data_IF_593429316754
#
_entry.id   IF_593429316754
#
_cell.length_a   1.000
_cell.length_b   1.000
_cell.length_c   1.000
_cell.angle_alpha   90.00
_cell.angle_beta   90.00
_cell.angle_gamma   90.00
#
_symmetry.space_group_name_H-M   'P 1'
#
loop_
_entity.id
_entity.type
_entity.pdbx_description
1 polymer ?
#
# COMPACT_ATOMS: atom_id res chain seq x y z
N UNK A 1 -26.21 -5.39 29.73
CA UNK A 1 -25.06 -4.50 30.13
C UNK A 1 -24.02 -4.28 29.64
N UNK A 2 -23.06 -4.01 28.66
CA UNK A 2 -22.11 -4.21 28.12
C UNK A 2 -21.66 -2.60 28.21
N UNK A 3 -20.70 -2.70 29.60
CA UNK A 3 -19.40 -1.52 29.87
C UNK A 3 -18.74 -1.81 28.38
N UNK A 4 -19.08 -0.33 27.59
CA UNK A 4 -18.20 0.22 25.89
C UNK A 4 -16.84 -0.03 26.88
N UNK A 5 -15.45 -1.02 27.04
CA UNK A 5 -14.32 -0.53 26.42
C UNK A 5 -14.09 0.65 25.10
N UNK A 6 -14.48 1.56 25.81
CA UNK A 6 -14.29 2.88 24.51
C UNK A 6 -12.90 2.94 24.31
N UNK A 7 -11.59 2.17 24.04
CA UNK A 7 -10.54 1.56 24.48
C UNK A 7 -10.19 2.59 22.87
N UNK A 8 -9.48 3.90 22.52
CA UNK A 8 -9.40 4.79 21.80
C UNK A 8 -8.60 4.44 20.39
N UNK A 9 -9.01 3.56 19.88
CA UNK A 9 -9.09 2.38 18.74
C UNK A 9 -8.95 3.68 17.54
N UNK A 10 -7.47 4.17 17.29
CA UNK A 10 -7.03 5.14 16.13
C UNK A 10 -8.04 4.49 14.70
N UNK A 11 -9.03 5.18 14.28
CA UNK A 11 -9.93 4.35 13.07
C UNK A 11 -8.99 4.08 11.77
N UNK A 12 -8.72 3.42 11.03
CA UNK A 12 -8.21 3.93 9.91
C UNK A 12 -8.06 5.07 9.05
N UNK A 13 -9.56 5.90 8.97
CA UNK A 13 -9.89 6.89 8.81
C UNK A 13 -9.16 8.19 9.46
N UNK A 14 -8.56 8.19 10.67
CA UNK A 14 -8.13 8.99 11.45
C UNK A 14 -6.87 8.62 10.85
N UNK A 15 -5.96 8.36 10.51
CA UNK A 15 -4.57 7.97 10.20
C UNK A 15 -4.66 8.44 8.27
N UNK A 16 -5.72 8.89 7.74
CA UNK A 16 -5.62 9.61 6.50
C UNK A 16 -5.15 10.77 6.29
N UNK A 17 -4.55 11.41 5.41
CA UNK A 17 -4.46 12.82 5.03
C UNK A 17 -5.15 13.15 3.80
N UNK A 18 -6.14 14.33 3.81
CA UNK A 18 -7.03 14.72 3.20
C UNK A 18 -6.48 15.55 2.18
N UNK A 19 -6.71 15.66 0.91
CA UNK A 19 -6.12 16.94 0.05
C UNK A 19 -7.41 17.13 -1.06
N UNK A 20 -7.98 17.88 -0.68
CA UNK A 20 -9.07 19.06 -1.19
C UNK A 20 -8.56 18.96 -2.92
N UNK A 21 -9.54 18.68 -4.00
CA UNK A 21 -9.22 19.27 -5.17
C UNK A 21 -10.14 19.96 -5.78
N UNK A 22 -9.58 20.89 -6.09
CA UNK A 22 -10.52 22.45 -7.01
C UNK A 22 -10.31 21.87 -8.19
N UNK A 23 -11.68 21.69 -9.20
CA UNK A 23 -12.49 22.06 -10.51
C UNK A 23 -13.57 21.07 -10.72
N UNK A 24 -13.79 21.27 -12.16
CA UNK A 24 -15.07 21.03 -12.43
C UNK A 24 -15.19 19.13 -12.50
N UNK A 25 -14.15 19.03 -12.42
CA UNK A 25 -13.75 17.29 -12.42
C UNK A 25 -13.52 16.25 -11.31
N UNK A 26 -13.38 15.25 -11.09
CA UNK A 26 -13.11 14.07 -9.83
C UNK A 26 -11.75 14.64 -9.94
N UNK A 27 -11.12 13.87 -8.47
CA UNK A 27 -9.84 14.11 -8.43
C UNK A 27 -8.75 13.09 -8.94
N UNK A 28 -9.24 12.19 -9.24
CA UNK A 28 -8.23 11.15 -10.25
C UNK A 28 -7.77 11.81 -11.64
N UNK A 29 -9.03 12.71 -12.05
CA UNK A 29 -8.85 13.48 -13.34
C UNK A 29 -7.55 13.99 -13.33
N UNK A 30 -7.18 14.86 -11.98
CA UNK A 30 -6.15 15.69 -11.60
C UNK A 30 -5.12 15.21 -11.31
N UNK A 31 -4.55 13.62 -11.28
CA UNK A 31 -3.88 13.17 -10.71
C UNK A 31 -2.64 13.66 -10.66
N UNK A 32 -1.95 14.47 -12.22
CA UNK A 32 -0.79 15.11 -12.45
C UNK A 32 -0.21 16.19 -11.70
N UNK A 33 -1.57 16.87 -10.67
CA UNK A 33 -0.97 17.75 -9.61
C UNK A 33 -1.21 17.29 -8.72
N UNK A 34 -1.47 15.91 -8.29
CA UNK A 34 -1.64 15.41 -7.11
C UNK A 34 0.01 14.86 -6.68
N UNK A 35 0.97 14.17 -8.01
CA UNK A 35 1.96 13.82 -7.92
C UNK A 35 2.80 13.51 -9.43
N UNK A 36 3.62 13.89 -9.02
CA UNK A 36 4.71 14.44 -10.29
C UNK A 36 4.58 13.31 -11.72
N UNK A 37 3.76 13.59 -12.84
CA UNK A 37 3.70 12.47 -13.67
C UNK A 37 5.46 11.63 -13.80
N UNK A 38 6.24 12.20 -13.90
CA UNK A 38 7.31 11.53 -14.53
C UNK A 38 7.72 10.88 -12.96
N UNK A 39 7.70 10.97 -11.77
CA UNK A 39 7.76 10.03 -10.85
C UNK A 39 6.73 8.91 -10.46
N UNK A 40 5.50 8.95 -11.29
CA UNK A 40 4.44 8.16 -11.01
C UNK A 40 4.90 6.99 -12.25
N UNK A 41 5.36 7.32 -13.42
CA UNK A 41 5.72 6.52 -14.47
C UNK A 41 7.11 5.60 -14.33
N UNK A 42 7.95 6.33 -13.31
CA UNK A 42 9.23 5.84 -12.89
C UNK A 42 8.79 4.44 -11.76
N UNK A 43 7.94 5.02 -10.88
CA UNK A 43 7.42 4.13 -10.23
C UNK A 43 6.50 2.82 -11.00
N UNK A 44 5.66 3.03 -11.19
CA UNK A 44 4.74 2.10 -12.44
C UNK A 44 5.88 1.03 -13.25
N UNK A 45 7.16 1.52 -13.73
CA UNK A 45 7.99 0.88 -14.42
C UNK A 45 8.23 0.05 -13.63
N UNK A 46 9.35 0.44 -12.04
CA UNK A 46 9.96 -0.32 -11.47
C UNK A 46 8.47 -1.45 -10.68
N UNK A 47 7.62 -1.03 -10.43
CA UNK A 47 6.10 -2.28 -10.01
C UNK A 47 6.38 -3.22 -10.82
N UNK A 48 5.71 -2.86 -12.69
CA UNK A 48 5.80 -3.76 -13.24
C UNK A 48 6.65 -4.79 -13.17
N UNK A 49 8.06 -4.54 -13.45
CA UNK A 49 9.37 -5.08 -13.70
C UNK A 49 9.35 -5.99 -12.29
N UNK A 50 9.05 -5.68 -11.29
CA UNK A 50 9.27 -6.36 -10.03
C UNK A 50 7.75 -7.47 -10.16
N UNK A 51 6.55 -7.06 -10.40
CA UNK A 51 5.79 -8.39 -10.71
C UNK A 51 5.49 -9.04 -11.18
N UNK A 52 6.81 -9.50 -12.33
CA UNK A 52 6.83 -10.17 -13.68
C UNK A 52 8.23 -11.01 -12.90
N UNK A 53 8.83 -10.55 -12.19
CA UNK A 53 10.27 -11.08 -11.69
C UNK A 53 10.31 -12.17 -10.71
N UNK A 54 11.03 -13.21 -11.32
CA UNK A 54 10.98 -14.56 -10.20
C UNK A 54 11.78 -14.49 -8.98
N UNK A 55 12.60 -13.72 -8.87
CA UNK A 55 13.78 -13.73 -8.13
C UNK A 55 13.10 -12.39 -7.10
N UNK A 56 13.08 -12.81 -5.59
CA UNK A 56 12.81 -12.22 -4.64
C UNK A 56 13.14 -11.20 -4.32
N UNK A 57 15.02 -11.17 -4.65
CA UNK A 57 16.11 -10.26 -4.58
C UNK A 57 16.03 -9.43 -5.03
N UNK A 58 15.94 -9.59 -6.63
CA UNK A 58 14.91 -8.58 -7.66
C UNK A 58 14.49 -8.08 -7.64
N UNK A 59 13.13 -8.49 -7.04
CA UNK A 59 11.52 -7.63 -6.38
C UNK A 59 12.25 -6.79 -5.26
N UNK A 60 12.53 -6.84 -4.41
CA UNK A 60 12.53 -6.26 -3.07
C UNK A 60 14.05 -5.04 -3.99
N UNK A 61 14.38 -5.14 -4.49
CA UNK A 61 15.78 -4.05 -5.00
C UNK A 61 14.82 -3.46 -5.76
N UNK A 62 14.16 -3.67 -6.55
CA UNK A 62 13.11 -2.73 -7.54
C UNK A 62 11.86 -2.11 -7.01
N UNK A 63 11.46 -2.93 -6.10
CA UNK A 63 10.23 -2.07 -5.27
C UNK A 63 10.83 -1.14 -4.34
N UNK A 64 12.19 -1.46 -3.84
CA UNK A 64 12.90 -0.30 -2.70
C UNK A 64 13.70 1.07 -4.03
N UNK A 65 13.64 0.57 -4.92
CA UNK A 65 13.62 2.09 -6.04
C UNK A 65 12.75 2.74 -6.11
N UNK A 66 11.29 2.03 -6.30
CA UNK A 66 10.48 2.80 -6.24
C UNK A 66 9.73 3.74 -4.66
N UNK A 67 10.41 3.47 -3.91
CA UNK A 67 10.50 3.94 -2.61
C UNK A 67 9.74 3.01 -1.48
N UNK A 68 9.12 1.72 -1.92
CA UNK A 68 8.99 0.93 -1.12
C UNK A 68 10.12 0.92 0.41
N UNK A 69 9.31 1.10 1.85
CA UNK A 69 10.41 0.68 2.87
C UNK A 69 10.69 -1.17 3.03
N UNK A 70 11.28 -2.10 3.04
CA UNK A 70 11.62 -3.38 2.99
C UNK A 70 12.51 -3.71 4.19
N UNK A 71 12.28 -4.75 4.53
CA UNK A 71 12.76 -5.52 5.41
C UNK A 71 13.31 -6.47 4.99
N UNK A 72 14.42 -7.48 6.16
CA UNK A 72 15.11 -8.53 5.46
C UNK A 72 14.08 -9.60 4.99
N UNK A 73 14.08 -10.27 4.46
CA UNK A 73 13.64 -11.81 4.18
C UNK A 73 11.81 -12.04 3.58
N UNK A 74 11.97 -10.35 3.07
CA UNK A 74 10.26 -10.00 2.45
C UNK A 74 10.18 -10.98 1.37
N UNK A 75 9.02 -11.56 1.52
CA UNK A 75 8.93 -12.18 -0.09
C UNK A 75 7.43 -11.94 -0.26
N UNK A 76 7.19 -11.51 -1.83
CA UNK A 76 6.61 -10.79 -2.60
C UNK A 76 5.99 -12.32 -3.59
N UNK A 77 4.94 -12.17 -3.36
CA UNK A 77 4.36 -13.25 -4.23
C UNK A 77 3.86 -12.32 -5.99
N UNK A 78 3.99 -13.61 -6.95
CA UNK A 78 4.11 -12.94 -8.45
C UNK A 78 2.50 -12.01 -8.93
N UNK A 79 2.61 -11.16 -9.20
CA UNK A 79 1.48 -9.96 -9.50
C UNK A 79 1.24 -8.87 -8.33
N UNK A 80 2.28 -9.29 -7.21
CA UNK A 80 1.62 -8.40 -6.32
C UNK A 80 1.74 -7.11 -6.34
N UNK A 81 1.26 -6.03 -5.91
CA UNK A 81 1.30 -4.61 -6.32
C UNK A 81 1.25 -3.92 -5.23
N UNK A 82 2.17 -3.03 -4.57
CA UNK A 82 2.12 -1.63 -3.84
C UNK A 82 1.96 -0.36 -4.45
N UNK A 83 1.38 0.81 -3.80
CA UNK A 83 0.90 1.54 -3.99
C UNK A 83 1.91 1.85 -5.65
N UNK A 84 1.49 2.90 -6.82
CA UNK A 84 2.24 2.83 -7.70
C UNK A 84 2.44 4.51 -7.64
N UNK A 85 1.56 5.59 -7.26
CA UNK A 85 1.18 6.74 -6.63
C UNK A 85 2.56 7.35 -5.65
N UNK A 86 2.26 6.59 -4.43
CA UNK A 86 2.90 6.58 -2.99
C UNK A 86 3.48 5.38 -2.82
N UNK A 87 4.39 5.23 -3.85
CA UNK A 87 5.21 3.08 -2.69
C UNK A 87 5.73 3.61 -1.41
N UNK A 88 6.94 4.88 -1.55
CA UNK A 88 7.42 5.67 -0.16
C UNK A 88 6.23 5.19 1.44
N UNK A 89 4.92 4.97 0.88
CA UNK A 89 4.01 5.31 2.20
C UNK A 89 3.94 3.10 2.54
N UNK A 90 4.62 2.60 1.76
CA UNK A 90 4.64 1.38 2.05
C UNK A 90 5.76 0.83 2.92
N UNK A 91 5.62 0.26 4.01
CA UNK A 91 6.34 -0.23 4.72
C UNK A 91 6.00 -1.74 5.14
N UNK A 92 6.80 -2.54 4.56
CA UNK A 92 6.80 -4.11 4.99
C UNK A 92 8.22 -5.11 5.75
N UNK A 93 7.73 -5.14 7.00
CA UNK A 93 8.89 -5.47 8.04
C UNK A 93 9.11 -6.73 7.39
N UNK A 94 10.20 -7.33 8.43
CA UNK A 94 11.07 -8.58 8.15
C UNK A 94 10.15 -9.50 8.27
N UNK A 95 10.73 -10.72 6.90
CA UNK A 95 9.99 -11.88 6.77
C UNK A 95 8.59 -12.09 6.58
N UNK A 96 7.99 -11.04 6.56
CA UNK A 96 6.60 -10.84 5.97
C UNK A 96 6.61 -11.03 4.57
N UNK A 97 5.29 -11.69 4.12
CA UNK A 97 4.84 -12.58 3.22
C UNK A 97 3.60 -11.88 2.54
N UNK A 98 3.71 -11.24 1.33
CA UNK A 98 2.41 -10.41 0.42
C UNK A 98 2.40 -11.39 -0.70
N UNK A 99 1.15 -11.80 -0.68
CA UNK A 99 0.52 -13.26 -1.46
C UNK A 99 0.16 -12.47 -2.80
N UNK A 100 0.38 -13.70 -3.64
CA UNK A 100 -0.07 -13.40 -5.32
C UNK A 100 -0.84 -12.06 -5.04
N UNK A 101 -1.13 -11.60 -6.13
CA UNK A 101 -2.00 -10.87 -6.79
C UNK A 101 -2.88 -9.71 -5.51
N UNK A 102 -1.64 -9.70 -4.52
CA UNK A 102 -2.23 -8.90 -3.39
C UNK A 102 -1.97 -7.23 -3.51
N UNK A 103 -2.80 -6.32 -3.37
CA UNK A 103 -2.52 -5.28 -3.65
C UNK A 103 -2.48 -4.10 -2.21
N UNK A 104 -1.47 -3.65 -2.13
CA UNK A 104 -1.42 -2.37 -0.71
C UNK A 104 -1.56 -1.15 -1.45
N UNK A 105 -2.46 -0.42 -1.30
CA UNK A 105 -2.73 0.99 -1.62
C UNK A 105 -2.66 1.92 -0.47
N UNK A 106 -2.16 3.06 -0.71
CA UNK A 106 -1.84 4.50 -0.15
C UNK A 106 -2.36 5.43 -0.79
N UNK A 107 -3.21 5.58 -1.46
CA UNK A 107 -4.35 6.31 -1.34
C UNK A 107 -5.76 5.85 -2.17
N UNK A 108 -6.74 7.19 -2.06
CA UNK A 108 -7.90 6.84 -2.25
C UNK A 108 -8.31 8.32 -3.46
N UNK A 109 -8.67 8.18 -4.41
CA UNK A 109 -9.10 9.10 -5.30
C UNK A 109 -10.48 9.14 -5.33
N UNK A 110 -11.54 10.24 -5.14
CA UNK A 110 -12.67 10.70 -4.82
C UNK A 110 -12.76 11.97 -5.66
N UNK A 111 -14.39 11.88 -5.81
CA UNK A 111 -14.95 12.92 -6.55
C UNK A 111 -14.64 14.55 -6.04
N UNK A 112 -14.26 14.93 -4.92
CA UNK A 112 -13.89 16.48 -4.75
C UNK A 112 -12.16 16.58 -4.06
N UNK A 113 -11.96 15.06 -3.56
CA UNK A 113 -11.10 15.12 -2.63
C UNK A 113 -9.59 13.63 -3.03
N UNK A 114 -8.15 13.73 -2.49
CA UNK A 114 -7.98 12.62 -2.84
C UNK A 114 -7.37 12.21 -1.28
N UNK A 115 -7.40 11.05 -0.70
CA UNK A 115 -6.44 11.13 0.35
C UNK A 115 -5.00 10.15 0.17
N UNK A 116 -4.54 10.12 1.31
CA UNK A 116 -3.48 9.37 1.52
C UNK A 116 -3.15 8.52 2.71
N UNK A 117 -2.62 7.53 2.99
CA UNK A 117 -2.30 6.91 4.22
C UNK A 117 -1.34 5.89 3.77
N UNK A 118 -0.31 5.72 5.16
CA UNK A 118 0.54 4.83 5.30
C UNK A 118 0.11 3.30 5.05
N UNK A 119 0.69 2.63 4.65
CA UNK A 119 0.33 1.24 4.81
C UNK A 119 1.24 0.57 5.46
N UNK A 120 1.03 -0.48 6.97
CA UNK A 120 2.13 -0.99 7.64
C UNK A 120 2.22 -2.39 7.79
N UNK A 121 3.00 -3.75 6.88
CA UNK A 121 2.86 -4.49 7.41
C UNK A 121 3.76 -5.05 8.09
N UNK A 122 3.25 -5.55 9.36
CA UNK A 122 4.12 -6.50 10.83
C UNK A 122 5.17 -7.42 10.19
N UNK A 123 6.15 -7.33 11.03
CA UNK A 123 7.12 -8.63 11.21
C UNK A 123 6.36 -9.97 10.86
N UNK A 124 6.91 -10.86 9.69
CA UNK A 124 6.18 -12.26 9.74
C UNK A 124 4.86 -12.43 9.30
N UNK A 125 4.15 -11.04 9.06
CA UNK A 125 2.79 -10.67 8.92
C UNK A 125 2.93 -12.08 7.83
N UNK A 126 1.39 -12.24 6.83
CA UNK A 126 1.03 -13.17 5.72
C UNK A 126 -0.05 -12.45 5.63
N UNK A 127 -0.05 -11.97 4.09
CA UNK A 127 -1.44 -11.10 3.28
C UNK A 127 -1.60 -12.24 2.38
N UNK A 128 -3.00 -12.77 2.25
CA UNK A 128 -3.52 -13.65 1.70
C UNK A 128 -3.61 -13.51 0.08
N UNK A 129 -3.54 -14.66 -0.93
CA UNK A 129 -4.00 -13.85 -2.03
C UNK A 129 -4.81 -12.98 -2.08
N UNK A 130 -4.80 -12.04 -3.52
CA UNK A 130 -5.80 -11.54 -4.06
C UNK A 130 -5.88 -9.99 -3.02
N UNK A 131 -5.89 -10.39 -1.20
CA UNK A 131 -6.47 -9.12 -0.61
C UNK A 131 -5.93 -8.35 -1.11
N UNK A 132 -6.98 -6.92 -0.34
CA UNK A 132 -6.50 -5.67 -0.69
C UNK A 132 -6.45 -4.87 0.75
N UNK A 133 -5.03 -4.48 0.64
CA UNK A 133 -4.98 -3.44 1.65
C UNK A 133 -5.21 -1.77 1.07
N UNK A 134 -6.35 -1.32 2.42
CA UNK A 134 -6.33 -0.04 1.93
C UNK A 134 -5.76 1.00 2.34
N UNK A 135 -5.76 2.30 2.24
CA UNK A 135 -4.62 3.11 2.95
C UNK A 135 -5.16 3.38 4.55
N UNK A 136 -4.23 3.62 5.11
CA UNK A 136 -4.36 4.09 6.81
C UNK A 136 -4.87 2.60 7.53
N UNK A 137 -4.24 1.16 6.94
CA UNK A 137 -4.15 0.04 7.90
C UNK A 137 -2.47 -0.64 8.35
N UNK A 138 -3.12 -1.01 9.19
CA UNK A 138 -1.74 -1.81 9.79
C UNK A 138 -1.78 -3.03 10.01
N UNK A 139 -1.03 -3.77 9.29
CA UNK A 139 -1.26 -5.19 9.88
C UNK A 139 -0.19 -5.72 10.86
N UNK A 140 -0.77 -5.75 12.43
CA UNK A 140 0.26 -6.39 13.22
C UNK A 140 1.15 -7.34 12.78
N UNK A 141 2.56 -7.72 13.64
CA UNK A 141 3.43 -8.80 13.67
C UNK A 141 2.64 -10.03 13.66
N UNK A 142 3.02 -11.27 13.32
CA UNK A 142 1.91 -12.60 12.74
C UNK A 142 1.00 -12.56 12.32
N UNK A 143 0.53 -11.37 11.77
CA UNK A 143 -0.52 -11.46 11.84
C UNK A 143 -1.29 -12.30 10.26
N UNK A 144 -2.52 -13.08 10.41
CA UNK A 144 -2.96 -13.21 8.86
C UNK A 144 -4.03 -12.89 8.11
N UNK A 145 -3.56 -12.27 7.20
CA UNK A 145 -5.06 -11.89 6.22
C UNK A 145 -5.23 -12.76 5.44
N UNK A 146 -7.04 -13.21 5.32
CA UNK A 146 -7.30 -14.10 4.24
C UNK A 146 -6.96 -13.77 3.09
N UNK A 147 -6.95 -14.96 1.86
CA UNK A 147 -7.29 -14.77 0.65
C UNK A 147 -8.23 -13.95 0.01
N UNK A 148 -8.08 -13.03 -1.13
CA UNK A 148 -9.47 -11.83 -1.13
C UNK A 148 -10.10 -11.23 -0.36
N UNK A 149 -9.16 -10.85 1.23
CA UNK A 149 -9.46 -9.75 2.01
C UNK A 149 -9.90 -8.48 1.56
#
# INVERSE_FOLDING_TARGET
MRTGDDGNEERRHDRLARHPTTGPRNSLWSWPDARHPLRVVFNYVCIVLARHAPSLRVKNWLLGLAGVTIGTGVSWGLESTPDVFWPELVTVEDDAIVGYDATLLCHEFLQEEYRTGDVRVGERAMIGAGAVVLPGVEIGADAQIAANS
#
